data_IF_675826786311
#
_entry.id   IF_675826786311
#
_cell.length_a   1.000
_cell.length_b   1.000
_cell.length_c   1.000
_cell.angle_alpha   90.00
_cell.angle_beta   90.00
_cell.angle_gamma   90.00
#
_symmetry.space_group_name_H-M   'P 1'
#
loop_
_entity.id
_entity.type
_entity.pdbx_description
1 polymer ?
#
# COMPACT_ATOMS: atom_id res chain seq x y z
N UNK A 1 -54.82 -40.95 -2.33
CA UNK A 1 -52.88 -40.42 -1.67
C UNK A 1 -53.39 -39.29 -0.91
N UNK A 2 -53.53 -39.25 0.55
CA UNK A 2 -53.72 -38.16 1.50
C UNK A 2 -52.51 -37.69 1.81
N UNK A 3 -52.00 -36.54 1.42
CA UNK A 3 -50.57 -35.78 1.46
C UNK A 3 -50.85 -35.46 3.30
N UNK A 4 -50.30 -36.07 4.36
CA UNK A 4 -50.46 -35.76 5.30
C UNK A 4 -49.64 -34.01 5.65
N UNK A 5 -50.06 -32.99 5.58
CA UNK A 5 -49.50 -31.80 6.21
C UNK A 5 -49.15 -31.64 7.24
N UNK A 6 -47.96 -31.90 7.83
CA UNK A 6 -47.75 -31.93 9.39
C UNK A 6 -47.55 -30.43 9.61
N UNK A 7 -48.69 -30.27 10.63
CA UNK A 7 -48.46 -28.79 11.63
C UNK A 7 -47.80 -28.63 12.01
N UNK A 8 -46.61 -29.35 12.45
CA UNK A 8 -45.64 -29.12 13.58
C UNK A 8 -44.22 -28.44 13.20
N UNK A 9 -44.00 -28.40 11.78
CA UNK A 9 -42.94 -27.72 11.06
C UNK A 9 -43.54 -26.46 10.73
N UNK A 10 -44.60 -25.92 10.73
CA UNK A 10 -44.69 -24.47 10.63
C UNK A 10 -44.36 -23.78 11.85
N UNK A 11 -44.71 -24.26 12.70
CA UNK A 11 -44.96 -23.01 14.23
C UNK A 11 -42.77 -23.42 14.69
N UNK A 12 -42.22 -23.75 14.05
CA UNK A 12 -40.67 -23.71 14.22
C UNK A 12 -39.74 -22.69 13.56
N UNK A 13 -40.81 -22.32 12.54
CA UNK A 13 -40.48 -21.01 11.35
C UNK A 13 -40.30 -19.81 12.47
N UNK A 14 -41.41 -19.69 12.85
CA UNK A 14 -41.94 -18.47 13.41
C UNK A 14 -41.43 -17.60 14.77
N UNK A 15 -40.52 -18.34 15.24
CA UNK A 15 -39.57 -18.17 16.47
C UNK A 15 -37.85 -17.46 16.32
N UNK A 16 -37.70 -17.34 14.59
CA UNK A 16 -36.30 -17.22 14.83
C UNK A 16 -35.97 -15.81 13.94
N UNK A 17 -36.88 -14.69 13.74
CA UNK A 17 -36.78 -13.10 13.82
C UNK A 17 -36.85 -12.38 15.04
N UNK A 18 -36.34 -12.50 16.39
CA UNK A 18 -36.33 -11.67 16.97
C UNK A 18 -35.14 -11.69 17.98
N UNK A 19 -33.72 -11.67 16.98
CA UNK A 19 -32.46 -10.96 17.69
C UNK A 19 -32.24 -9.79 17.07
N UNK A 20 -32.77 -8.84 16.93
CA UNK A 20 -32.61 -7.87 16.86
C UNK A 20 -31.43 -7.39 18.17
N UNK A 21 -30.10 -7.49 18.47
CA UNK A 21 -29.66 -6.97 19.15
C UNK A 21 -30.00 -5.49 19.10
N UNK A 22 -30.37 -4.83 19.73
CA UNK A 22 -30.05 -3.29 20.35
C UNK A 22 -29.05 -3.15 21.04
N UNK A 23 -27.91 -2.66 19.44
CA UNK A 23 -26.54 -1.96 20.16
C UNK A 23 -27.04 -0.95 20.77
N UNK A 24 -27.30 -1.17 22.32
CA UNK A 24 -26.78 -0.09 22.99
C UNK A 24 -25.90 0.94 22.82
N UNK A 25 -25.78 1.62 21.94
CA UNK A 25 -25.08 2.70 22.51
C UNK A 25 -24.62 3.55 23.85
N UNK A 26 -23.54 3.12 24.36
CA UNK A 26 -23.49 3.35 25.53
C UNK A 26 -22.65 4.28 25.28
N UNK A 27 -23.74 5.77 26.46
CA UNK A 27 -23.33 7.02 26.12
C UNK A 27 -21.76 7.30 26.81
N UNK A 28 -20.55 6.86 25.79
CA UNK A 28 -19.49 7.61 26.45
C UNK A 28 -19.59 8.70 27.32
N UNK A 29 -19.58 8.16 28.64
CA UNK A 29 -19.39 9.69 30.00
C UNK A 29 -18.11 10.17 29.19
N UNK A 30 -18.65 11.68 28.63
CA UNK A 30 -17.44 12.44 28.19
C UNK A 30 -16.94 12.55 29.55
N UNK A 31 -15.17 12.58 29.05
CA UNK A 31 -14.33 12.73 29.73
C UNK A 31 -14.26 13.99 30.40
N UNK A 32 -14.33 14.43 31.75
CA UNK A 32 -15.08 15.56 32.14
C UNK A 32 -13.48 16.50 31.51
N UNK A 33 -12.29 16.16 31.77
CA UNK A 33 -11.17 16.50 30.95
C UNK A 33 -10.89 17.39 29.42
N UNK A 34 -11.62 16.39 29.04
CA UNK A 34 -12.34 16.61 27.61
C UNK A 34 -13.03 17.85 27.20
N UNK A 35 -14.67 17.95 28.16
CA UNK A 35 -15.73 19.02 27.97
C UNK A 35 -14.34 20.13 28.17
N UNK A 36 -13.75 19.98 29.49
CA UNK A 36 -13.21 21.57 30.05
C UNK A 36 -12.22 21.65 28.49
N UNK A 37 -11.45 21.29 28.12
CA UNK A 37 -10.68 21.44 26.57
C UNK A 37 -11.64 22.28 25.49
N UNK A 38 -12.62 21.62 25.03
CA UNK A 38 -13.62 22.30 24.34
C UNK A 38 -13.80 23.27 24.93
N UNK A 39 -14.58 23.72 26.24
CA UNK A 39 -15.41 24.70 26.10
C UNK A 39 -14.12 25.68 26.68
N UNK A 40 -13.16 25.56 26.65
CA UNK A 40 -12.01 26.56 26.62
C UNK A 40 -10.86 26.78 25.88
N UNK A 41 -11.42 26.05 24.78
CA UNK A 41 -10.38 26.59 22.98
C UNK A 41 -9.11 26.33 23.52
N UNK A 42 -8.84 25.15 24.11
CA UNK A 42 -7.48 24.63 24.32
C UNK A 42 -7.34 23.47 23.77
N UNK A 43 -6.14 23.71 22.72
CA UNK A 43 -5.91 22.77 21.58
C UNK A 43 -5.74 21.39 22.30
N UNK A 44 -5.78 20.27 21.96
CA UNK A 44 -5.98 19.04 22.81
C UNK A 44 -3.96 18.63 22.77
N UNK A 45 -3.49 19.25 21.98
CA UNK A 45 -2.25 18.77 22.03
C UNK A 45 -1.36 20.33 22.41
N UNK A 46 -0.65 20.47 23.61
CA UNK A 46 0.18 21.40 23.94
C UNK A 46 1.39 21.11 22.87
N UNK A 47 1.09 21.99 21.62
CA UNK A 47 2.20 22.08 20.83
C UNK A 47 2.85 23.57 21.50
N UNK A 48 4.18 23.20 21.55
CA UNK A 48 5.08 24.17 22.36
C UNK A 48 4.59 26.04 21.29
N UNK A 49 5.81 26.99 22.12
CA UNK A 49 5.27 28.29 21.44
C UNK A 49 6.06 28.06 19.99
N UNK A 50 6.43 27.22 19.71
CA UNK A 50 6.56 27.09 17.96
C UNK A 50 5.28 26.71 17.20
N UNK A 51 4.76 27.46 16.68
CA UNK A 51 3.12 27.33 15.77
C UNK A 51 3.04 26.23 14.85
N UNK A 52 3.94 25.29 14.78
CA UNK A 52 4.16 24.43 13.87
C UNK A 52 2.09 23.75 14.07
N UNK A 53 1.46 23.86 12.28
CA UNK A 53 0.64 22.99 12.95
C UNK A 53 0.53 21.22 12.84
N UNK A 54 -0.17 20.94 12.90
CA UNK A 54 -1.05 19.52 13.25
C UNK A 54 -0.41 18.70 11.83
N UNK A 55 -0.65 19.71 11.09
CA UNK A 55 -1.05 19.05 9.33
C UNK A 55 0.82 19.12 9.15
N UNK A 56 1.52 19.87 9.37
CA UNK A 56 2.76 20.63 9.44
C UNK A 56 3.79 19.21 10.46
N UNK A 57 3.19 18.62 11.43
CA UNK A 57 3.92 17.87 12.47
C UNK A 57 3.75 16.17 11.58
N UNK A 58 2.46 16.27 11.22
CA UNK A 58 1.99 14.91 10.96
C UNK A 58 2.52 14.82 9.28
N UNK A 59 2.79 15.40 8.47
CA UNK A 59 3.39 15.38 7.40
C UNK A 59 4.32 16.14 6.87
N UNK A 60 5.44 16.09 8.24
CA UNK A 60 6.13 17.05 7.88
C UNK A 60 6.20 18.36 6.66
N UNK A 61 8.32 18.88 6.70
CA UNK A 61 7.83 20.21 5.79
C UNK A 61 7.55 19.42 4.43
N UNK A 62 5.92 19.05 4.30
CA UNK A 62 6.09 18.93 2.57
C UNK A 62 5.65 19.71 1.74
N UNK A 63 6.66 20.99 1.81
CA UNK A 63 6.64 22.04 1.30
C UNK A 63 6.70 22.17 -0.52
N UNK A 64 8.07 21.08 -0.42
CA UNK A 64 8.14 20.11 -1.37
C UNK A 64 7.15 18.47 -2.02
N UNK A 65 5.81 18.74 -2.31
CA UNK A 65 5.76 17.81 -2.73
C UNK A 65 6.50 17.10 -3.89
N UNK A 66 7.41 15.95 -3.23
CA UNK A 66 8.22 15.13 -4.21
C UNK A 66 7.53 14.11 -5.22
N UNK A 67 6.63 14.59 -6.20
CA UNK A 67 6.52 14.40 -7.45
C UNK A 67 7.36 13.61 -8.12
N UNK A 68 7.50 12.20 -7.57
CA UNK A 68 8.54 11.27 -8.33
C UNK A 68 7.83 11.08 -9.26
N UNK A 69 6.70 11.33 -10.34
CA UNK A 69 6.67 10.41 -11.60
C UNK A 69 7.36 11.90 -12.27
N UNK A 70 7.90 12.91 -12.24
CA UNK A 70 8.75 13.58 -12.99
C UNK A 70 9.89 13.37 -13.19
N UNK A 71 10.76 11.96 -12.53
CA UNK A 71 11.64 11.61 -11.97
C UNK A 71 12.41 11.16 -12.83
N UNK A 72 13.62 10.83 -13.35
CA UNK A 72 14.07 9.93 -14.49
C UNK A 72 14.12 8.44 -13.84
N UNK A 73 14.27 8.48 -12.67
CA UNK A 73 14.61 7.47 -11.58
C UNK A 73 13.66 6.68 -11.89
N UNK A 74 12.12 7.48 -11.53
CA UNK A 74 10.98 6.82 -11.19
C UNK A 74 10.47 6.24 -12.90
N UNK A 75 10.84 6.80 -13.76
CA UNK A 75 10.53 6.68 -15.11
C UNK A 75 11.00 5.84 -15.46
N UNK A 76 12.57 5.38 -15.72
CA UNK A 76 13.15 4.08 -16.20
C UNK A 76 12.96 3.34 -15.13
N UNK A 77 12.45 3.19 -13.70
CA UNK A 77 11.86 2.03 -13.08
C UNK A 77 10.51 1.61 -13.72
N UNK A 78 10.02 2.20 -13.44
CA UNK A 78 8.65 2.11 -14.53
C UNK A 78 8.89 1.59 -16.06
N UNK A 79 9.52 1.52 -16.67
CA UNK A 79 10.41 1.12 -18.13
C UNK A 79 10.37 -0.16 -17.90
N UNK A 80 11.50 -0.55 -17.16
CA UNK A 80 12.01 -1.90 -16.59
C UNK A 80 10.92 -2.76 -16.41
N UNK A 81 10.32 -2.33 -15.94
CA UNK A 81 8.91 -3.24 -15.37
C UNK A 81 7.62 -3.41 -16.01
N UNK A 82 7.21 -3.09 -16.88
CA UNK A 82 6.55 -2.50 -17.91
C UNK A 82 5.98 -3.72 -19.10
N UNK A 83 7.01 -4.40 -18.73
CA UNK A 83 6.38 -6.18 -19.46
C UNK A 83 5.81 -7.10 -18.34
N UNK A 84 5.48 -6.40 -17.22
CA UNK A 84 4.54 -7.32 -16.29
C UNK A 84 3.95 -6.22 -15.78
N UNK A 85 2.38 -6.89 -15.40
CA UNK A 85 1.24 -6.44 -15.02
C UNK A 85 1.28 -5.61 -13.96
N UNK A 86 0.91 -4.36 -13.83
CA UNK A 86 1.23 -3.54 -12.75
C UNK A 86 -0.03 -3.57 -11.83
N UNK A 87 -0.05 -3.80 -10.11
CA UNK A 87 -0.72 -4.02 -9.56
C UNK A 87 -0.83 -2.50 -9.32
N UNK A 88 -0.21 -1.88 -8.55
CA UNK A 88 0.50 0.00 -8.23
C UNK A 88 1.10 0.39 -8.51
N UNK A 89 0.86 1.66 -9.15
CA UNK A 89 1.52 3.10 -9.46
C UNK A 89 1.32 4.24 -8.54
N UNK A 90 2.10 4.73 -8.03
CA UNK A 90 1.66 5.60 -6.91
C UNK A 90 3.43 6.97 -7.43
N UNK A 91 3.11 7.93 -7.83
CA UNK A 91 3.75 8.84 -8.02
C UNK A 91 4.65 9.55 -7.45
N UNK A 92 3.90 9.95 -6.46
CA UNK A 92 3.61 10.55 -5.31
C UNK A 92 4.64 10.62 -4.16
N UNK A 93 4.35 9.16 -4.02
CA UNK A 93 5.20 8.08 -2.83
C UNK A 93 6.76 7.36 -3.56
N UNK A 94 6.53 7.42 -4.49
CA UNK A 94 7.84 6.88 -5.51
C UNK A 94 7.60 5.47 -5.64
N UNK A 95 6.21 4.81 -5.48
CA UNK A 95 5.68 3.06 -4.93
C UNK A 95 5.24 2.66 -6.34
N UNK A 96 6.15 1.58 -7.19
CA UNK A 96 5.89 0.93 -8.02
C UNK A 96 5.49 -0.80 -7.35
N UNK A 97 4.07 -1.18 -7.97
CA UNK A 97 3.84 -2.53 -7.33
C UNK A 97 3.59 -3.37 -8.55
N UNK A 98 4.15 -4.07 -9.08
CA UNK A 98 3.91 -5.21 -10.19
C UNK A 98 2.73 -6.35 -9.75
N UNK A 99 1.69 -6.81 -10.38
CA UNK A 99 1.71 -8.36 -10.40
C UNK A 99 2.54 -9.01 -9.90
N UNK A 100 1.43 -10.51 -9.83
CA UNK A 100 2.50 -11.77 -10.49
C UNK A 100 2.12 -11.88 -11.77
N UNK A 101 3.66 -12.29 -12.03
CA UNK A 101 4.48 -12.81 -13.30
C UNK A 101 4.82 -13.79 -14.18
N UNK A 102 3.98 -14.67 -14.63
CA UNK A 102 4.44 -15.77 -14.94
C UNK A 102 5.68 -15.97 -15.85
N UNK A 103 7.18 -16.54 -15.81
CA UNK A 103 8.10 -16.37 -16.48
C UNK A 103 8.17 -17.77 -17.37
N UNK A 104 7.48 -17.33 -18.57
CA UNK A 104 7.74 -18.68 -20.28
C UNK A 104 6.52 -19.07 -19.80
N UNK A 105 5.47 -19.57 -19.15
CA UNK A 105 4.64 -20.76 -18.59
C UNK A 105 5.34 -21.45 -17.84
N UNK A 106 6.31 -21.50 -16.87
CA UNK A 106 7.05 -22.16 -16.09
C UNK A 106 5.96 -22.45 -14.92
N UNK A 107 7.08 -22.85 -13.91
CA UNK A 107 5.88 -23.11 -12.33
C UNK A 107 6.44 -22.00 -11.67
N UNK A 108 6.76 -20.89 -12.40
CA UNK A 108 7.72 -20.54 -11.58
C UNK A 108 7.16 -18.44 -11.92
N UNK A 109 6.76 -17.90 -10.96
CA UNK A 109 5.98 -16.51 -10.94
C UNK A 109 7.05 -15.77 -10.11
N UNK A 110 6.94 -14.27 -10.93
CA UNK A 110 7.94 -13.39 -9.57
C UNK A 110 6.66 -12.04 -9.55
N UNK A 111 7.18 -11.39 -8.46
CA UNK A 111 6.26 -10.25 -8.18
C UNK A 111 7.63 -9.17 -8.19
N UNK A 112 7.52 -7.59 -8.23
CA UNK A 112 8.28 -6.56 -8.61
C UNK A 112 8.29 -5.14 -7.29
N UNK A 113 8.49 -5.11 -6.22
CA UNK A 113 8.13 -3.75 -5.61
C UNK A 113 9.11 -2.64 -5.79
N UNK A 114 8.97 -1.95 -6.36
CA UNK A 114 10.29 -0.64 -6.47
C UNK A 114 9.62 -0.05 -5.54
N UNK A 115 10.60 0.90 -4.72
CA UNK A 115 10.53 2.56 -3.70
C UNK A 115 11.20 3.37 -3.88
N UNK A 116 11.48 4.28 -4.61
CA UNK A 116 11.98 5.57 -4.67
C UNK A 116 12.07 6.31 -3.26
N UNK A 117 13.52 6.66 -2.87
CA UNK A 117 13.02 7.39 -1.40
C UNK A 117 13.82 8.61 -1.78
N UNK A 118 14.36 9.14 -3.12
CA UNK A 118 15.37 10.66 -3.32
C UNK A 118 15.33 10.36 -4.98
N UNK A 119 15.73 11.70 -5.14
CA UNK A 119 15.33 11.69 -6.97
C UNK A 119 17.23 11.74 -7.14
N UNK A 120 18.11 11.80 -6.51
CA UNK A 120 19.32 11.33 -6.60
C UNK A 120 19.35 9.73 -6.92
N UNK A 121 20.02 9.63 -8.01
CA UNK A 121 20.28 8.51 -8.81
C UNK A 121 21.37 7.61 -7.73
N UNK A 122 21.69 7.32 -6.62
CA UNK A 122 22.56 7.04 -5.47
C UNK A 122 21.71 5.50 -5.22
N UNK A 123 22.86 4.62 -4.52
CA UNK A 123 22.51 3.37 -4.42
C UNK A 123 21.16 3.04 -3.06
N UNK A 124 20.50 4.16 -2.48
CA UNK A 124 20.36 4.69 -0.86
C UNK A 124 18.87 5.31 -1.48
N UNK A 125 18.80 5.73 -2.98
CA UNK A 125 17.95 6.16 -3.40
C UNK A 125 16.35 5.64 -3.95
N UNK A 126 17.17 3.91 -3.97
CA UNK A 126 15.95 2.83 -4.47
C UNK A 126 16.40 1.81 -4.38
N UNK A 127 14.87 1.39 -3.60
CA UNK A 127 14.85 0.06 -3.35
C UNK A 127 14.04 -0.46 -4.05
N UNK A 128 14.76 -2.09 -4.29
CA UNK A 128 14.11 -3.13 -5.27
C UNK A 128 13.83 -4.46 -4.43
N UNK A 129 12.72 -5.18 -4.33
CA UNK A 129 12.55 -6.23 -3.92
C UNK A 129 11.17 -7.58 -4.65
N UNK A 130 11.96 -8.30 -5.40
CA UNK A 130 11.96 -9.68 -6.50
C UNK A 130 11.19 -10.68 -5.04
N UNK A 131 9.92 -11.05 -5.07
CA UNK A 131 9.14 -12.23 -4.54
C UNK A 131 9.63 -13.38 -5.72
N UNK A 132 9.73 -14.46 -5.20
CA UNK A 132 8.96 -16.03 -6.35
C UNK A 132 8.58 -16.98 -5.72
N UNK A 133 7.24 -17.40 -6.72
CA UNK A 133 6.42 -18.38 -5.93
C UNK A 133 6.94 -19.55 -6.92
N UNK A 134 6.54 -20.81 -6.74
CA UNK A 134 6.92 -22.23 -7.49
C UNK A 134 5.61 -23.21 -7.53
N UNK A 135 4.72 -23.33 -8.60
CA UNK A 135 4.10 -24.02 -9.04
C UNK A 135 4.25 -25.45 -8.52
N UNK A 136 3.84 -26.51 -7.18
CA UNK A 136 4.26 -27.85 -7.02
C UNK A 136 2.79 -28.55 -7.99
N UNK A 137 1.99 -27.92 -8.62
CA UNK A 137 1.19 -28.45 -9.42
C UNK A 137 -0.04 -28.94 -9.12
N UNK A 138 -0.63 -27.91 -7.44
CA UNK A 138 -1.77 -27.74 -6.93
C UNK A 138 -1.41 -26.32 -6.14
N UNK A 139 -0.59 -25.68 -5.94
CA UNK A 139 -0.93 -24.58 -5.24
C UNK A 139 0.13 -23.73 -5.85
N UNK A 140 0.41 -22.17 -5.67
CA UNK A 140 1.59 -21.72 -5.67
C UNK A 140 2.44 -21.41 -3.96
N UNK A 141 3.96 -21.61 -3.92
CA UNK A 141 4.32 -22.14 -2.90
C UNK A 141 5.01 -20.95 -2.56
N UNK A 142 5.46 -20.08 -1.26
CA UNK A 142 6.58 -18.72 -1.71
C UNK A 142 8.37 -19.48 -1.53
N UNK A 143 8.90 -18.97 -2.64
CA UNK A 143 10.20 -19.13 -2.30
C UNK A 143 11.62 -18.01 -1.63
N UNK A 144 10.33 -16.93 -1.13
CA UNK A 144 11.12 -15.83 -0.41
C UNK A 144 11.50 -14.66 -1.43
N UNK A 145 12.37 -13.48 -0.65
CA UNK A 145 13.09 -12.70 -2.15
C UNK A 145 14.42 -13.16 -2.66
N UNK A 146 14.18 -12.72 -3.83
CA UNK A 146 15.76 -13.39 -4.89
C UNK A 146 16.46 -11.99 -4.60
N UNK A 147 17.07 -11.88 -3.39
CA UNK A 147 18.49 -10.26 -3.53
C UNK A 147 19.10 -10.09 -4.37
N UNK A 148 19.45 -11.13 -5.17
CA UNK A 148 20.77 -10.91 -5.74
C UNK A 148 19.65 -10.44 -7.08
N UNK A 149 18.95 -10.92 -7.79
CA UNK A 149 18.01 -10.37 -9.03
C UNK A 149 17.35 -9.21 -8.52
N UNK A 150 16.91 -8.80 -7.60
CA UNK A 150 16.43 -7.11 -6.73
C UNK A 150 17.81 -6.42 -6.82
N UNK A 151 18.89 -6.94 -6.47
CA UNK A 151 19.74 -5.69 -6.94
C UNK A 151 20.48 -5.97 -8.59
N UNK A 152 20.43 -6.66 -9.25
CA UNK A 152 20.55 -6.51 -10.75
C UNK A 152 19.26 -5.55 -11.17
N UNK A 153 18.27 -5.51 -11.00
CA UNK A 153 17.45 -5.03 -11.22
C UNK A 153 17.01 -3.09 -10.76
N UNK A 154 17.65 -2.76 -9.67
CA UNK A 154 18.22 -1.93 -8.97
C UNK A 154 19.44 -1.44 -9.86
N UNK A 155 20.40 -2.24 -9.95
CA UNK A 155 21.85 -1.66 -10.70
C UNK A 155 21.00 -0.99 -12.24
N UNK A 156 20.26 -1.77 -12.81
CA UNK A 156 20.09 -1.05 -14.24
C UNK A 156 19.28 -0.23 -14.15
N UNK A 157 18.09 0.17 -13.31
CA UNK A 157 17.48 1.25 -13.22
C UNK A 157 18.48 2.26 -13.01
N UNK A 158 19.18 2.06 -12.09
CA UNK A 158 20.13 3.23 -11.58
C UNK A 158 21.05 3.99 -12.98
N UNK A 159 22.07 2.60 -13.57
CA UNK A 159 22.71 3.35 -14.75
C UNK A 159 22.20 3.41 -15.89
N UNK A 160 20.84 3.25 -16.03
CA UNK A 160 19.78 4.19 -17.38
C UNK A 160 19.32 5.13 -16.89
N UNK A 161 19.05 5.67 -15.81
CA UNK A 161 18.96 6.94 -15.07
C UNK A 161 19.77 7.76 -15.37
N UNK A 162 21.00 7.22 -14.90
CA UNK A 162 21.96 8.10 -15.02
C UNK A 162 22.57 8.38 -16.61
N UNK A 163 22.59 6.96 -17.72
CA UNK A 163 22.84 7.71 -18.95
C UNK A 163 21.61 8.64 -19.74
N UNK A 164 20.52 8.55 -19.08
CA UNK A 164 19.21 9.33 -19.89
C UNK A 164 19.18 10.67 -19.13
N UNK A 165 19.94 11.05 -17.38
CA UNK A 165 20.39 12.08 -17.50
C UNK A 165 21.27 13.02 -17.70
N UNK A 166 22.61 12.07 -17.86
CA UNK A 166 23.37 12.67 -18.66
C UNK A 166 23.43 13.52 -20.09
N UNK A 167 22.16 12.56 -21.32
CA UNK A 167 21.80 12.68 -22.65
C UNK A 167 21.52 14.29 -22.27
N UNK A 168 20.11 14.54 -21.41
CA UNK A 168 19.31 15.62 -21.06
C UNK A 168 20.36 17.00 -21.47
N UNK A 169 21.49 17.03 -19.94
CA UNK A 169 22.59 17.88 -19.94
C UNK A 169 22.96 17.97 -20.83
N UNK A 170 23.42 17.31 -21.91
CA UNK A 170 23.94 17.62 -23.37
C UNK A 170 23.40 18.03 -24.23
N UNK A 171 22.04 18.12 -24.09
CA UNK A 171 21.39 18.68 -25.04
C UNK A 171 20.69 20.26 -24.99
#
# INVERSE_FOLDING_TARGET
>A
MQKFFNPILITTILFLTSACSQLEIIPNKSDPVLEDRIANDKPIINLGEDKKSLSELILGDRSESLDYGGSITFQTALDKVSFMPLASVDAASGVIITDWYNIDGNDLRIKINIRIYDQEMTDDSVNVQMFKQNFDGAKWSDEGNDEMQASKIKKAILDEARVLQATIDLS
#
